data_IF_017839947717
#
_entry.id   IF_017839947717
#
_cell.length_a   1.000
_cell.length_b   1.000
_cell.length_c   1.000
_cell.angle_alpha   90.00
_cell.angle_beta   90.00
_cell.angle_gamma   90.00
#
_symmetry.space_group_name_H-M   'P 1'
#
loop_
_entity.id
_entity.type
_entity.pdbx_description
1 polymer ?
#
# COMPACT_ATOMS: atom_id res chain seq x y z
N UNK A 1 4.61 16.68 -7.11
CA UNK A 1 4.52 15.41 -7.22
C UNK A 1 3.30 14.56 -6.67
N UNK A 2 2.58 14.01 -7.04
CA UNK A 2 1.39 13.29 -6.32
C UNK A 2 1.72 12.50 -5.00
N UNK A 3 0.95 12.66 -4.27
CA UNK A 3 0.43 12.06 -3.05
C UNK A 3 0.07 10.61 -3.00
N UNK A 4 0.74 9.57 -2.29
CA UNK A 4 0.37 8.67 -2.20
C UNK A 4 0.21 7.92 -1.07
N UNK A 5 -0.65 6.90 -0.71
CA UNK A 5 -0.74 6.49 0.67
C UNK A 5 -1.23 5.04 0.67
N UNK A 6 -0.10 4.31 1.34
CA UNK A 6 -0.41 2.57 1.72
C UNK A 6 -1.19 2.73 3.08
N UNK A 7 -2.68 2.00 2.98
CA UNK A 7 -3.14 1.45 3.77
C UNK A 7 -3.22 -0.09 4.27
N UNK A 8 -3.70 -0.23 5.13
CA UNK A 8 -4.62 -2.02 5.32
C UNK A 8 -6.09 -1.59 5.04
N UNK A 9 -6.65 -2.68 4.69
CA UNK A 9 -7.92 -2.77 4.83
C UNK A 9 -8.47 -2.60 6.04
N UNK A 10 -8.73 -2.25 6.99
CA UNK A 10 -8.70 -2.00 8.40
C UNK A 10 -8.63 -0.52 8.18
N UNK A 11 -7.98 -0.01 7.54
CA UNK A 11 -8.11 1.28 7.45
C UNK A 11 -6.49 2.05 8.09
N UNK A 12 -5.65 1.02 8.62
CA UNK A 12 -4.81 1.75 9.05
C UNK A 12 -3.73 2.10 8.18
N UNK A 13 -3.15 3.43 8.32
CA UNK A 13 -1.86 4.00 7.10
C UNK A 13 -0.84 3.48 7.95
N UNK A 14 0.25 2.57 6.66
CA UNK A 14 0.98 1.78 6.68
C UNK A 14 2.28 2.85 6.14
N UNK A 15 1.98 3.58 5.00
CA UNK A 15 2.78 4.29 4.43
C UNK A 15 2.70 5.92 3.91
N UNK A 16 3.54 6.57 3.87
CA UNK A 16 3.06 7.55 2.62
C UNK A 16 4.10 8.60 2.30
N UNK A 17 3.64 8.42 1.14
CA UNK A 17 4.95 8.99 0.51
C UNK A 17 4.02 10.17 -1.08
N UNK A 18 5.74 10.78 -1.87
CA UNK A 18 5.27 11.28 -3.13
C UNK A 18 6.24 10.53 -4.27
N UNK A 19 5.30 10.32 -5.18
CA UNK A 19 6.09 9.73 -6.40
C UNK A 19 6.11 10.62 -7.08
N UNK A 20 5.95 9.99 -8.54
CA UNK A 20 6.46 10.65 -10.12
C UNK A 20 5.19 10.47 -10.61
N UNK A 21 4.70 8.94 -10.18
CA UNK A 21 3.45 8.70 -11.32
C UNK A 21 3.01 7.35 -10.15
N UNK A 22 2.13 6.51 -10.88
CA UNK A 22 1.51 5.49 -10.41
C UNK A 22 2.03 4.43 -10.25
N UNK A 23 3.09 3.92 -11.32
CA UNK A 23 3.83 2.98 -11.62
C UNK A 23 5.17 3.18 -10.16
N UNK A 24 6.20 4.32 -9.91
CA UNK A 24 6.64 4.58 -9.42
C UNK A 24 6.01 4.10 -8.06
N UNK A 25 4.66 4.53 -7.51
CA UNK A 25 4.09 4.51 -6.12
C UNK A 25 3.94 2.55 -6.24
N UNK A 26 3.26 2.17 -6.87
CA UNK A 26 2.79 1.25 -6.90
C UNK A 26 4.56 0.00 -6.37
N UNK A 27 5.46 0.24 -7.54
CA UNK A 27 6.56 -0.72 -7.24
C UNK A 27 6.88 0.14 -5.60
N UNK A 28 7.09 0.67 -4.99
CA UNK A 28 7.69 1.03 -4.18
C UNK A 28 6.59 0.48 -2.78
N UNK A 29 5.39 0.61 -3.00
CA UNK A 29 4.29 -0.25 -2.28
C UNK A 29 4.39 -1.41 -2.01
N UNK A 30 5.01 -2.33 -3.26
CA UNK A 30 5.37 -3.56 -3.28
C UNK A 30 6.20 -4.09 -1.61
N UNK A 31 7.26 -2.97 -2.15
CA UNK A 31 8.62 -3.26 -1.50
C UNK A 31 7.80 -2.99 0.26
N UNK A 32 6.89 -1.89 0.58
CA UNK A 32 6.74 -1.89 1.71
C UNK A 32 5.78 -2.76 2.15
N UNK A 33 4.90 -3.05 1.35
CA UNK A 33 3.54 -4.50 1.79
C UNK A 33 4.76 -5.61 1.96
N UNK A 34 5.83 -5.71 0.87
CA UNK A 34 6.70 -7.41 1.48
C UNK A 34 7.23 -7.11 2.82
N UNK A 35 7.74 -5.55 3.08
CA UNK A 35 8.40 -5.64 4.75
C UNK A 35 7.60 -5.59 6.09
N UNK A 36 6.54 -5.12 5.46
CA UNK A 36 5.25 -5.00 6.21
C UNK A 36 4.71 -6.40 6.89
N UNK A 37 4.71 -7.13 5.72
CA UNK A 37 4.00 -8.57 6.13
C UNK A 37 5.14 -9.46 6.40
N UNK A 38 6.64 -9.24 6.27
CA UNK A 38 7.26 -10.08 7.18
C UNK A 38 7.87 -9.71 9.06
N UNK A 39 7.18 -8.22 8.85
CA UNK A 39 7.68 -8.02 10.14
C UNK A 39 5.88 -7.84 11.21
N UNK A 40 4.87 -7.84 10.46
CA UNK A 40 3.35 -8.13 11.22
C UNK A 40 2.68 -9.26 10.09
N UNK A 41 2.98 -10.54 9.98
CA UNK A 41 2.07 -11.25 8.80
C UNK A 41 0.78 -11.55 9.36
N UNK A 42 0.08 -11.08 10.53
CA UNK A 42 -1.38 -11.60 10.90
C UNK A 42 -2.26 -9.87 11.37
N UNK A 43 -1.42 -9.08 10.83
CA UNK A 43 -2.34 -7.41 11.05
C UNK A 43 -2.97 -7.06 9.75
N UNK A 44 -2.57 -7.67 8.54
CA UNK A 44 -3.09 -6.90 7.76
C UNK A 44 -3.67 -8.27 6.32
N UNK A 45 -5.38 -8.32 6.28
CA UNK A 45 -5.96 -8.94 5.11
C UNK A 45 -6.00 -8.59 3.83
N UNK A 46 -5.66 -7.22 3.88
CA UNK A 46 -5.50 -6.37 2.97
C UNK A 46 -4.63 -5.45 2.91
N UNK A 47 -3.78 -4.59 1.76
CA UNK A 47 -3.38 -3.34 1.68
C UNK A 47 -3.56 -2.79 0.38
N UNK A 48 -4.03 -1.40 0.32
CA UNK A 48 -4.47 -0.58 -0.66
C UNK A 48 -3.98 0.50 -0.84
N UNK A 49 -3.11 0.91 -2.21
CA UNK A 49 -2.82 2.06 -2.63
C UNK A 49 -3.36 3.19 -2.89
N UNK A 50 -3.85 4.28 -2.49
CA UNK A 50 -4.39 5.42 -2.74
C UNK A 50 -4.00 6.71 -3.15
N UNK A 51 -4.12 7.21 -4.31
CA UNK A 51 -3.40 8.64 -4.76
C UNK A 51 -4.24 9.44 -3.97
N UNK A 52 -3.89 11.00 -3.91
CA UNK A 52 -4.06 11.98 -3.24
C UNK A 52 -5.69 12.29 -3.43
N UNK A 53 -6.19 11.78 -4.21
CA UNK A 53 -7.83 12.29 -5.00
C UNK A 53 -8.55 11.26 -4.54
N UNK A 54 -8.01 10.38 -3.46
CA UNK A 54 -8.48 9.21 -2.72
C UNK A 54 -9.10 7.88 -3.81
N UNK A 55 -8.69 7.95 -5.02
CA UNK A 55 -8.82 6.65 -6.05
C UNK A 55 -7.79 5.64 -5.79
N UNK A 56 -8.16 4.52 -6.26
CA UNK A 56 -7.73 3.51 -5.16
C UNK A 56 -6.49 3.10 -6.72
N UNK A 57 -5.46 3.31 -6.61
CA UNK A 57 -4.34 3.14 -7.38
C UNK A 57 -3.97 1.48 -7.26
N UNK A 58 -3.59 0.33 -6.46
CA UNK A 58 -3.38 -0.43 -6.50
C UNK A 58 -4.35 -1.38 -5.11
N UNK A 59 -4.19 -2.85 -5.08
CA UNK A 59 -5.13 -3.66 -4.16
C UNK A 59 -3.97 -4.74 -3.85
N UNK A 60 -3.56 -5.28 -2.92
CA UNK A 60 -2.87 -6.71 -2.44
C UNK A 60 -3.80 -7.36 -1.56
N UNK A 61 -4.46 -8.59 -1.95
CA UNK A 61 -5.22 -9.41 -0.78
C UNK A 61 -4.23 -10.37 -0.02
N UNK A 62 -5.24 -10.65 0.98
CA UNK A 62 -4.05 -11.95 1.75
C UNK A 62 -3.49 -13.05 0.69
N UNK A 63 -2.07 -13.14 0.78
CA UNK A 63 -1.58 -14.29 0.30
C UNK A 63 -2.13 -15.51 0.88
N UNK A 64 -3.63 -16.55 -0.20
CA UNK A 64 -4.13 -17.95 0.76
C UNK A 64 -2.55 -18.73 0.83
N UNK A 65 -3.01 -19.56 1.38
CA UNK A 65 -2.17 -20.67 2.12
C UNK A 65 -1.69 -21.39 0.72
#
# INVERSE_FOLDING_TARGET
MPHYRLTTGDGAVVHEWDAADATAAECEAVDVVSRHRADDPSGAAEYVLVDESGADVARWGSIAP
#
